data_IF_265004940473
#
_entry.id   IF_265004940473
#
_cell.length_a   1.000
_cell.length_b   1.000
_cell.length_c   1.000
_cell.angle_alpha   90.00
_cell.angle_beta   90.00
_cell.angle_gamma   90.00
#
_symmetry.space_group_name_H-M   'P 1'
#
loop_
_entity.id
_entity.type
_entity.pdbx_description
1 polymer ?
#
# COMPACT_ATOMS: atom_id res chain seq x y z
N UNK A 1 6.00 3.28 8.67
CA UNK A 1 5.88 2.15 9.91
C UNK A 1 7.48 1.89 9.29
N UNK A 2 8.46 2.36 9.81
CA UNK A 2 9.57 1.52 9.79
C UNK A 2 9.92 0.25 10.71
N UNK A 3 10.10 -0.49 10.25
CA UNK A 3 10.31 -1.85 10.96
C UNK A 3 12.03 -1.65 11.41
N UNK A 4 12.64 -1.25 12.85
CA UNK A 4 14.19 -1.63 12.67
C UNK A 4 13.67 -3.03 13.69
N UNK A 5 14.41 -4.06 12.70
CA UNK A 5 14.26 -5.38 13.89
C UNK A 5 15.97 -4.97 14.02
N UNK A 6 15.88 -5.07 15.23
CA UNK A 6 17.34 -5.08 16.25
C UNK A 6 17.69 -6.73 16.14
N UNK A 7 18.98 -6.79 16.19
CA UNK A 7 19.54 -7.88 15.41
C UNK A 7 19.26 -9.24 16.83
N UNK A 8 18.83 -8.77 18.23
CA UNK A 8 18.65 -9.11 19.26
C UNK A 8 16.82 -10.49 18.92
N UNK A 9 15.91 -9.56 18.38
CA UNK A 9 14.70 -9.97 17.65
C UNK A 9 14.61 -11.26 16.79
N UNK A 10 15.96 -11.23 16.05
CA UNK A 10 16.05 -11.79 15.28
C UNK A 10 16.31 -14.12 15.39
N UNK A 11 16.56 -13.64 16.84
CA UNK A 11 16.94 -14.94 17.17
C UNK A 11 15.57 -15.62 18.03
N UNK A 12 14.55 -14.88 18.17
CA UNK A 12 13.43 -15.26 18.59
C UNK A 12 12.09 -14.81 17.63
N UNK A 13 12.24 -14.74 16.53
CA UNK A 13 11.41 -14.63 15.40
C UNK A 13 11.37 -15.51 14.38
N UNK A 14 12.60 -16.50 14.54
CA UNK A 14 12.62 -17.84 14.01
C UNK A 14 11.30 -18.57 13.70
N UNK A 15 10.82 -18.32 12.23
CA UNK A 15 9.73 -19.52 12.50
C UNK A 15 10.25 -20.87 12.07
N UNK A 16 10.15 -22.12 12.94
CA UNK A 16 10.54 -22.86 13.19
C UNK A 16 9.58 -24.12 12.59
N UNK A 17 8.18 -23.74 12.17
CA UNK A 17 7.08 -24.37 11.61
C UNK A 17 6.17 -23.68 11.51
N UNK A 18 5.14 -24.31 10.52
CA UNK A 18 3.82 -23.24 10.13
C UNK A 18 2.75 -24.89 9.73
N UNK A 19 1.62 -24.27 9.93
CA UNK A 19 0.81 -25.50 10.08
C UNK A 19 -0.05 -24.68 8.70
N UNK A 20 0.08 -26.06 7.62
CA UNK A 20 -0.71 -25.45 6.29
C UNK A 20 -2.41 -25.43 5.92
N UNK A 21 -3.04 -25.28 5.37
CA UNK A 21 -4.13 -25.20 5.22
C UNK A 21 -4.83 -26.86 5.18
N UNK A 22 -3.98 -27.91 5.29
CA UNK A 22 -5.00 -28.73 5.11
C UNK A 22 -4.56 -29.75 6.75
N UNK A 23 -3.63 -28.62 7.64
CA UNK A 23 -3.44 -28.61 9.13
C UNK A 23 -2.79 -29.24 9.43
N UNK A 24 -1.40 -29.73 8.49
CA UNK A 24 -0.18 -30.78 8.66
C UNK A 24 0.90 -29.52 9.11
N UNK A 25 1.76 -29.88 9.97
CA UNK A 25 2.88 -29.02 9.99
C UNK A 25 3.95 -29.69 9.27
N UNK A 26 4.73 -28.32 8.74
CA UNK A 26 5.76 -28.19 7.99
C UNK A 26 6.48 -27.33 8.81
N UNK A 27 8.01 -28.14 8.53
CA UNK A 27 9.53 -27.88 9.52
C UNK A 27 10.56 -27.26 8.53
N UNK A 28 10.40 -27.69 6.98
CA UNK A 28 11.70 -27.55 5.91
C UNK A 28 11.01 -25.84 5.55
N UNK A 29 12.79 -24.87 6.22
CA UNK A 29 12.37 -23.93 5.32
C UNK A 29 11.99 -23.66 4.23
N UNK A 30 12.01 -24.28 3.23
CA UNK A 30 12.23 -23.52 1.61
C UNK A 30 10.49 -24.22 1.72
N UNK A 31 9.81 -25.32 2.10
CA UNK A 31 8.45 -25.13 2.49
C UNK A 31 7.69 -24.65 2.82
N UNK A 32 8.76 -23.77 4.17
CA UNK A 32 7.57 -22.49 5.24
C UNK A 32 7.41 -21.39 3.83
N UNK A 33 8.73 -21.27 3.41
CA UNK A 33 8.91 -19.92 2.33
C UNK A 33 7.63 -20.42 1.21
N UNK A 34 7.53 -21.33 0.30
CA UNK A 34 6.71 -21.54 -0.39
C UNK A 34 5.22 -22.07 -0.28
N UNK A 35 4.58 -22.27 1.06
CA UNK A 35 3.34 -22.13 1.39
C UNK A 35 3.44 -20.63 2.06
N UNK A 36 4.39 -20.00 2.80
CA UNK A 36 4.49 -18.36 3.19
C UNK A 36 3.63 -17.77 1.81
N UNK A 37 4.67 -17.70 0.78
CA UNK A 37 4.41 -17.05 -0.40
C UNK A 37 2.95 -16.88 -1.31
N UNK A 38 2.40 -18.82 -1.19
CA UNK A 38 1.18 -19.06 -1.69
C UNK A 38 -0.05 -18.49 -0.92
N UNK A 39 0.48 -18.75 0.46
CA UNK A 39 -0.81 -18.15 1.29
C UNK A 39 -0.92 -16.30 1.47
N UNK A 40 -0.27 -15.41 0.92
CA UNK A 40 -0.05 -14.29 0.80
C UNK A 40 -0.37 -13.71 -0.55
N UNK A 41 0.03 -14.39 -1.96
CA UNK A 41 -0.17 -14.42 -3.21
C UNK A 41 -1.56 -15.06 -3.06
N UNK A 42 -2.46 -15.26 -2.58
CA UNK A 42 -3.86 -15.43 -2.49
C UNK A 42 -4.41 -14.56 -1.75
N UNK A 43 -4.33 -14.33 -0.70
CA UNK A 43 -4.64 -12.88 0.37
C UNK A 43 -4.76 -12.03 0.14
N UNK A 44 -3.46 -11.30 -1.11
CA UNK A 44 -3.87 -10.49 -1.58
C UNK A 44 -3.50 -10.51 -3.36
N UNK A 45 -4.44 -11.62 -3.43
CA UNK A 45 -4.85 -11.35 -4.99
C UNK A 45 -6.21 -10.84 -5.11
N UNK A 46 -5.58 -9.63 -6.05
CA UNK A 46 -7.27 -8.74 -5.95
C UNK A 46 -7.95 -9.52 -7.02
N UNK A 47 -9.31 -9.72 -6.71
CA UNK A 47 -10.23 -10.61 -7.46
C UNK A 47 -10.79 -9.56 -8.63
N UNK A 48 -10.70 -9.72 -9.89
CA UNK A 48 -11.49 -8.82 -10.54
C UNK A 48 -12.94 -9.42 -10.62
N UNK A 49 -13.68 -8.89 -9.42
CA UNK A 49 -15.08 -8.87 -9.11
C UNK A 49 -15.60 -7.79 -10.07
N UNK A 50 -16.91 -8.06 -11.03
CA UNK A 50 -16.81 -6.75 -11.65
C UNK A 50 -17.06 -5.53 -10.54
N UNK A 51 -16.89 -4.50 -10.63
CA UNK A 51 -16.87 -3.30 -9.63
C UNK A 51 -18.44 -3.49 -9.46
N UNK A 52 -19.26 -3.53 -8.26
CA UNK A 52 -20.50 -3.75 -8.22
C UNK A 52 -21.38 -2.00 -8.74
N UNK A 53 -22.43 -2.30 -9.68
CA UNK A 53 -22.66 -1.09 -10.15
C UNK A 53 -23.07 -0.07 -9.27
N UNK A 54 -22.60 0.92 -8.63
CA UNK A 54 -22.93 1.97 -7.87
C UNK A 54 -23.74 2.54 -8.54
N UNK A 55 -24.55 2.37 -6.89
CA UNK A 55 -25.95 3.02 -6.85
C UNK A 55 -26.18 4.16 -7.58
N UNK A 56 -27.19 4.31 -8.81
CA UNK A 56 -27.10 5.10 -9.45
C UNK A 56 -27.47 6.99 -8.94
N UNK A 57 -27.89 6.62 -8.15
CA UNK A 57 -28.11 8.12 -6.62
C UNK A 57 -27.14 7.77 -5.52
N UNK A 58 -26.37 7.11 -5.30
CA UNK A 58 -25.43 6.78 -4.30
C UNK A 58 -24.58 7.92 -3.90
N UNK A 59 -24.86 8.98 -4.73
CA UNK A 59 -23.01 9.66 -5.03
C UNK A 59 -23.92 11.18 -5.40
N UNK A 60 -23.55 12.30 -4.40
CA UNK A 60 -23.90 14.21 -5.35
C UNK A 60 -23.32 13.82 -6.82
N UNK A 61 -23.84 14.36 -7.55
CA UNK A 61 -23.34 14.76 -9.02
C UNK A 61 -22.52 15.98 -8.70
N UNK A 62 -20.85 16.31 -9.21
CA UNK A 62 -20.52 17.38 -9.45
C UNK A 62 -21.20 18.45 -10.17
N UNK A 63 -21.20 19.57 -9.74
CA UNK A 63 -21.80 20.89 -10.65
C UNK A 63 -21.08 21.22 -11.65
N UNK A 64 -21.25 21.83 -12.59
CA UNK A 64 -20.58 22.02 -13.46
C UNK A 64 -18.98 23.27 -13.31
N UNK A 65 -19.33 24.13 -12.12
CA UNK A 65 -18.08 24.74 -12.09
C UNK A 65 -17.18 23.45 -11.47
N UNK A 66 -17.66 22.51 -10.89
CA UNK A 66 -16.26 21.57 -10.23
C UNK A 66 -15.69 20.95 -11.41
N UNK A 67 -16.70 20.38 -12.26
CA UNK A 67 -16.37 19.13 -13.37
C UNK A 67 -15.44 20.35 -14.40
N UNK A 68 -15.32 21.40 -14.30
CA UNK A 68 -14.23 22.64 -15.20
C UNK A 68 -13.19 22.33 -14.40
N UNK A 69 -13.29 23.09 -13.27
CA UNK A 69 -12.19 22.95 -12.48
C UNK A 69 -10.74 21.95 -12.64
N UNK A 70 -11.97 20.53 -12.06
CA UNK A 70 -10.96 19.11 -12.24
C UNK A 70 -10.46 18.90 -13.20
N UNK A 71 -11.56 19.46 -14.82
CA UNK A 71 -10.96 19.34 -16.05
C UNK A 71 -9.80 19.83 -16.39
N UNK A 72 -9.14 21.06 -15.57
CA UNK A 72 -8.25 21.78 -16.17
C UNK A 72 -6.87 20.99 -16.10
N UNK A 73 -5.73 21.61 -17.54
CA UNK A 73 -4.73 20.86 -17.15
C UNK A 73 -3.87 21.40 -15.99
N UNK A 74 -2.90 20.41 -15.49
CA UNK A 74 -2.32 20.98 -14.09
C UNK A 74 -0.82 21.64 -14.62
N UNK A 75 -0.93 22.83 -13.94
CA UNK A 75 0.62 23.91 -13.65
C UNK A 75 1.04 23.13 -13.00
N UNK A 76 2.77 24.03 -13.53
CA UNK A 76 3.71 24.07 -12.58
C UNK A 76 3.70 24.82 -11.13
N UNK A 77 2.94 25.84 -11.13
CA UNK A 77 2.58 26.17 -9.99
C UNK A 77 1.42 25.89 -9.33
N UNK A 78 0.53 24.89 -9.36
CA UNK A 78 -0.28 23.60 -8.87
C UNK A 78 0.77 22.88 -8.61
N UNK A 79 1.65 22.33 -9.13
CA UNK A 79 2.97 21.47 -8.41
C UNK A 79 3.51 21.69 -7.51
N UNK A 80 4.31 23.10 -7.66
CA UNK A 80 4.80 23.55 -6.74
C UNK A 80 4.25 23.70 -5.79
N UNK A 81 3.13 23.97 -5.47
CA UNK A 81 2.56 24.63 -4.57
C UNK A 81 1.60 23.31 -3.74
N UNK A 82 0.94 22.39 -4.48
CA UNK A 82 1.15 21.05 -3.60
C UNK A 82 1.97 19.83 -2.77
N UNK A 83 3.62 20.60 -3.52
CA UNK A 83 4.68 19.92 -3.10
C UNK A 83 5.21 20.63 -1.52
N UNK A 84 5.27 21.77 -1.61
CA UNK A 84 5.52 23.28 -0.37
C UNK A 84 4.41 23.09 0.57
N UNK A 85 2.72 22.57 0.41
CA UNK A 85 1.68 22.56 1.29
C UNK A 85 1.83 20.78 2.27
N UNK A 86 2.91 19.94 1.51
CA UNK A 86 3.06 19.10 2.51
C UNK A 86 3.72 18.99 3.48
N UNK A 87 3.32 17.85 4.47
CA UNK A 87 4.57 18.48 5.69
C UNK A 87 5.55 17.20 5.44
N UNK A 88 6.86 18.16 5.96
CA UNK A 88 8.20 17.45 5.41
C UNK A 88 8.54 16.34 5.50
N UNK A 89 8.37 15.53 6.77
CA UNK A 89 8.72 14.43 7.44
C UNK A 89 7.83 13.44 7.26
N UNK A 90 6.42 13.65 6.82
CA UNK A 90 5.52 12.34 6.46
C UNK A 90 6.39 10.80 6.18
N UNK A 91 5.69 10.04 6.66
CA UNK A 91 6.40 8.34 5.52
C UNK A 91 6.23 8.63 4.81
N UNK A 92 7.75 8.09 4.28
CA UNK A 92 8.16 7.77 2.97
C UNK A 92 7.09 7.40 2.63
N UNK A 93 7.12 7.37 0.79
CA UNK A 93 6.25 6.47 -0.34
C UNK A 93 7.00 5.23 -0.64
N UNK A 94 6.78 4.52 -1.27
CA UNK A 94 7.80 3.32 -1.64
C UNK A 94 9.69 3.44 -2.38
N UNK A 95 9.25 4.49 -2.86
CA UNK A 95 10.58 5.12 -3.33
C UNK A 95 11.70 5.43 -2.64
N UNK A 96 11.11 5.96 -0.82
CA UNK A 96 11.72 5.80 0.54
C UNK A 96 12.06 7.41 0.47
N UNK A 97 11.86 8.27 -0.56
CA UNK A 97 12.07 9.94 -0.02
C UNK A 97 11.50 10.69 1.11
N UNK A 98 11.44 11.83 1.47
CA UNK A 98 10.64 12.24 2.85
C UNK A 98 10.28 13.17 1.70
N UNK A 99 9.31 14.00 1.59
CA UNK A 99 8.61 15.39 1.16
C UNK A 99 9.57 16.91 1.36
N UNK A 100 10.40 16.64 2.08
CA UNK A 100 11.80 17.69 2.36
C UNK A 100 12.39 17.64 1.50
N UNK A 101 12.70 16.47 0.90
CA UNK A 101 13.83 16.12 -0.53
C UNK A 101 13.43 16.93 -1.35
N UNK A 102 12.10 17.45 -2.04
CA UNK A 102 11.90 18.08 -3.14
C UNK A 102 11.44 19.62 -2.63
N UNK A 103 11.01 19.69 -0.98
CA UNK A 103 11.10 21.23 -0.85
C UNK A 103 11.99 21.80 -0.62
N UNK A 104 13.31 21.78 -1.31
CA UNK A 104 14.59 22.30 -1.11
C UNK A 104 14.92 23.35 -2.12
#
# INVERSE_FOLDING_TARGET
>A
MILRIGINRRKNNRITAIRNSKGNWIYDPEDIENEANKFFQKLYRERPAPMGNLPPSGFPQLDSDDVSFLGKPITNEEIKKALFDMAPLRAPGSDGYHALFFQK
#
